data_IF_304113870989
#
_entry.id   IF_304113870989
#
_cell.length_a   1.000
_cell.length_b   1.000
_cell.length_c   1.000
_cell.angle_alpha   90.00
_cell.angle_beta   90.00
_cell.angle_gamma   90.00
#
_symmetry.space_group_name_H-M   'P 1'
#
loop_
_entity.id
_entity.type
_entity.pdbx_description
1 polymer ?
#
# COMPACT_ATOMS: atom_id res chain seq x y z
N UNK A 1 -1.58 0.81 -26.86
CA UNK A 1 -1.93 1.43 -28.20
C UNK A 1 -3.03 2.91 -27.60
N UNK A 2 -3.08 3.44 -26.71
CA UNK A 2 -3.55 4.67 -26.32
C UNK A 2 -2.15 6.32 -26.45
N UNK A 3 -1.19 5.65 -25.94
CA UNK A 3 0.21 6.80 -26.12
C UNK A 3 0.25 7.24 -27.10
N UNK A 4 -0.10 6.95 -28.21
CA UNK A 4 0.27 7.72 -29.49
C UNK A 4 -0.85 8.62 -29.86
N UNK A 5 -1.98 8.50 -29.57
CA UNK A 5 -2.74 9.98 -29.83
C UNK A 5 -2.98 10.78 -29.49
N UNK A 6 -2.00 11.14 -28.27
CA UNK A 6 -2.28 12.43 -27.38
C UNK A 6 -0.77 13.05 -27.93
N UNK A 7 0.32 12.82 -28.66
CA UNK A 7 1.52 14.11 -28.98
C UNK A 7 0.92 14.33 -29.88
N UNK A 8 -0.21 14.14 -30.82
CA UNK A 8 -0.78 14.38 -32.15
C UNK A 8 -1.53 15.90 -32.05
N UNK A 9 -1.83 16.19 -30.97
CA UNK A 9 -3.09 17.23 -30.81
C UNK A 9 -2.08 18.36 -29.92
N UNK A 10 -0.87 18.40 -29.72
CA UNK A 10 -0.09 19.44 -28.83
C UNK A 10 1.10 19.94 -29.84
N UNK A 11 1.12 19.01 -30.98
CA UNK A 11 1.81 19.85 -32.08
C UNK A 11 0.96 21.21 -33.14
N UNK A 12 -0.46 20.40 -33.17
CA UNK A 12 -1.09 21.72 -33.98
C UNK A 12 -1.37 22.26 -32.84
N UNK A 13 -1.30 22.79 -32.05
CA UNK A 13 -1.67 23.80 -31.04
C UNK A 13 -0.58 25.08 -30.92
N UNK A 14 0.88 24.40 -31.54
CA UNK A 14 2.09 25.39 -31.22
C UNK A 14 2.20 26.26 -32.36
N UNK A 15 1.80 26.05 -33.37
CA UNK A 15 1.91 26.45 -35.27
C UNK A 15 0.89 27.71 -34.82
N UNK A 16 -0.14 28.04 -34.38
CA UNK A 16 -1.38 28.98 -35.03
C UNK A 16 -1.17 30.44 -34.07
N UNK A 17 0.11 30.57 -33.52
CA UNK A 17 0.91 31.61 -32.22
C UNK A 17 1.51 32.55 -32.94
N UNK A 18 2.14 32.10 -33.96
CA UNK A 18 3.82 32.46 -34.75
C UNK A 18 3.52 33.70 -36.05
N UNK A 19 2.29 34.14 -36.50
CA UNK A 19 2.31 34.99 -36.90
C UNK A 19 1.28 36.12 -37.20
N UNK A 20 1.48 36.96 -36.09
CA UNK A 20 1.14 38.34 -35.91
C UNK A 20 1.37 39.50 -36.71
N UNK A 21 1.19 40.11 -37.44
CA UNK A 21 1.75 41.10 -38.12
C UNK A 21 2.13 42.16 -37.39
N UNK A 22 3.07 42.44 -37.28
CA UNK A 22 3.80 43.58 -36.71
C UNK A 22 2.73 44.83 -37.68
N UNK A 23 2.05 45.32 -36.74
CA UNK A 23 1.44 46.34 -37.18
C UNK A 23 2.18 47.61 -36.72
N UNK A 24 3.16 48.05 -36.57
CA UNK A 24 3.66 49.59 -36.23
C UNK A 24 3.99 50.59 -37.41
N UNK A 25 3.02 50.74 -38.08
CA UNK A 25 3.21 51.46 -38.67
C UNK A 25 2.47 53.09 -38.27
N UNK A 26 3.17 53.95 -38.82
CA UNK A 26 3.40 55.16 -37.90
C UNK A 26 2.50 56.28 -38.83
N UNK A 27 0.91 56.09 -38.83
CA UNK A 27 0.03 56.72 -39.56
C UNK A 27 -0.29 57.66 -39.03
N UNK A 28 0.41 59.25 -39.36
CA UNK A 28 -0.14 60.20 -38.64
C UNK A 28 -2.16 60.28 -39.39
N UNK A 29 -3.04 60.91 -38.23
CA UNK A 29 -4.59 61.64 -37.89
C UNK A 29 -4.56 61.73 -39.40
N UNK A 30 -5.80 60.90 -39.99
CA UNK A 30 -6.40 61.18 -41.15
C UNK A 30 -6.77 63.02 -41.89
N UNK A 31 -6.70 63.47 -41.95
CA UNK A 31 -6.14 65.26 -42.25
C UNK A 31 -8.09 65.43 -42.72
N UNK A 32 -8.31 64.90 -43.64
CA UNK A 32 -9.79 64.89 -44.19
C UNK A 32 -10.87 63.78 -43.99
N UNK A 33 -12.03 63.83 -44.68
CA UNK A 33 -13.24 62.93 -44.25
C UNK A 33 -13.18 61.83 -45.47
N UNK A 34 -12.44 62.31 -46.63
CA UNK A 34 -12.28 61.61 -47.65
C UNK A 34 -11.65 60.49 -48.07
N UNK A 35 -9.99 61.27 -46.81
CA UNK A 35 -9.20 59.82 -46.87
C UNK A 35 -9.62 58.92 -45.81
N UNK A 36 -10.69 58.78 -44.84
CA UNK A 36 -11.35 58.01 -43.75
C UNK A 36 -12.00 57.33 -44.94
N UNK A 37 -13.13 57.91 -45.69
CA UNK A 37 -13.72 57.18 -46.83
C UNK A 37 -12.64 55.92 -47.76
N UNK A 38 -12.18 56.26 -47.49
CA UNK A 38 -11.15 55.85 -48.73
C UNK A 38 -10.35 54.61 -47.68
N UNK A 39 -9.72 54.71 -46.73
CA UNK A 39 -9.23 53.73 -45.90
C UNK A 39 -10.41 52.90 -45.56
N UNK A 40 -11.99 52.96 -45.28
CA UNK A 40 -13.15 51.79 -44.89
C UNK A 40 -13.24 51.13 -45.98
N UNK A 41 -12.90 51.68 -47.15
CA UNK A 41 -13.15 50.83 -48.41
C UNK A 41 -11.48 50.17 -48.55
N UNK A 42 -10.72 50.23 -48.57
CA UNK A 42 -9.43 49.89 -48.83
C UNK A 42 -9.87 48.54 -47.41
N UNK A 43 -9.99 48.76 -46.13
CA UNK A 43 -10.43 47.67 -45.23
C UNK A 43 -11.11 46.53 -45.41
N UNK A 44 -12.39 47.18 -46.44
CA UNK A 44 -13.41 46.87 -46.80
C UNK A 44 -13.51 45.83 -47.63
N UNK A 45 -12.19 46.29 -48.66
CA UNK A 45 -11.34 45.21 -49.60
C UNK A 45 -10.52 44.24 -49.32
N UNK A 46 -9.80 44.27 -48.30
CA UNK A 46 -9.23 43.84 -47.57
C UNK A 46 -9.71 42.58 -47.06
N UNK A 47 -10.95 43.17 -45.79
CA UNK A 47 -11.71 42.06 -45.17
C UNK A 47 -12.55 41.09 -45.92
N UNK A 48 -12.89 41.76 -47.17
CA UNK A 48 -13.40 40.42 -48.43
C UNK A 48 -12.79 39.92 -48.81
N UNK A 49 -12.16 39.74 -48.97
CA UNK A 49 -10.62 39.37 -49.75
C UNK A 49 -10.37 38.02 -48.92
N UNK A 50 -9.64 38.29 -47.39
CA UNK A 50 -10.03 37.22 -46.28
C UNK A 50 -10.47 36.47 -46.20
N UNK A 51 -11.85 37.26 -46.17
CA UNK A 51 -12.99 36.22 -46.17
C UNK A 51 -13.03 35.20 -46.97
N UNK A 52 -13.13 35.53 -48.22
CA UNK A 52 -12.97 34.30 -49.93
C UNK A 52 -11.71 33.31 -49.31
N UNK A 53 -10.42 34.42 -48.97
CA UNK A 53 -9.55 32.86 -48.54
C UNK A 53 -10.05 32.03 -47.49
N UNK A 54 -10.52 32.48 -46.78
CA UNK A 54 -10.97 31.39 -45.29
C UNK A 54 -11.69 30.94 -46.08
N UNK A 55 -12.99 30.98 -46.68
CA UNK A 55 -13.64 30.06 -47.46
C UNK A 55 -13.17 29.27 -47.85
N UNK A 56 -12.37 29.52 -48.90
CA UNK A 56 -11.35 28.58 -49.51
C UNK A 56 -10.75 27.75 -48.90
N UNK A 57 -9.66 28.26 -47.89
CA UNK A 57 -9.17 26.94 -47.11
C UNK A 57 -10.29 26.18 -46.25
N UNK A 58 -11.23 26.39 -46.31
CA UNK A 58 -12.43 25.83 -45.01
C UNK A 58 -12.84 24.62 -46.14
N UNK A 59 -12.99 24.94 -47.64
CA UNK A 59 -13.27 24.15 -48.27
C UNK A 59 -12.09 22.84 -48.74
N UNK A 60 -11.11 23.45 -48.92
CA UNK A 60 -9.77 22.88 -48.77
C UNK A 60 -9.31 21.32 -47.74
N UNK A 61 -10.01 22.02 -46.32
CA UNK A 61 -10.40 21.15 -45.33
C UNK A 61 -11.40 20.20 -45.63
N UNK A 62 -12.23 20.87 -45.41
CA UNK A 62 -13.50 19.58 -45.68
C UNK A 62 -13.67 18.57 -46.93
N UNK A 63 -12.48 19.02 -48.27
CA UNK A 63 -12.46 18.07 -49.38
C UNK A 63 -10.87 17.03 -48.15
N UNK A 64 -10.54 17.53 -48.26
CA UNK A 64 -9.09 16.64 -47.70
C UNK A 64 -9.67 15.90 -46.16
N UNK A 65 -10.84 16.40 -45.17
CA UNK A 65 -11.41 15.42 -44.39
C UNK A 65 -12.52 14.34 -45.02
N UNK A 66 -12.54 14.28 -46.24
CA UNK A 66 -13.70 13.82 -46.90
C UNK A 66 -13.05 12.45 -47.59
N UNK A 67 -11.29 13.13 -48.62
CA UNK A 67 -10.70 12.22 -48.70
C UNK A 67 -10.06 11.12 -47.36
N UNK A 68 -9.83 11.78 -46.60
CA UNK A 68 -9.31 11.15 -45.64
C UNK A 68 -10.08 10.30 -45.30
N UNK A 69 -11.81 10.34 -44.71
CA UNK A 69 -12.83 9.54 -44.79
C UNK A 69 -13.10 8.50 -45.61
N UNK A 70 -12.82 8.98 -46.59
CA UNK A 70 -13.19 7.74 -47.84
C UNK A 70 -11.57 6.83 -47.91
N UNK A 71 -10.91 7.22 -48.02
CA UNK A 71 -9.33 6.29 -48.05
C UNK A 71 -8.84 5.44 -46.45
N UNK A 72 -9.82 5.68 -45.38
CA UNK A 72 -9.85 5.25 -44.40
C UNK A 72 -10.12 4.21 -44.24
N UNK A 73 -11.59 3.72 -44.95
CA UNK A 73 -12.28 2.33 -45.08
C UNK A 73 -11.83 1.86 -46.46
N UNK A 74 -11.45 1.73 -47.13
CA UNK A 74 -11.18 0.93 -48.22
C UNK A 74 -11.12 -0.56 -48.47
N UNK A 75 -11.90 -1.23 -49.26
CA UNK A 75 -12.00 -3.13 -48.42
C UNK A 75 -9.99 -3.09 -48.37
N UNK A 76 -9.41 -2.58 -49.65
CA UNK A 76 -8.09 -2.85 -50.06
C UNK A 76 -7.18 -2.90 -48.20
N UNK A 77 -7.89 -1.49 -47.65
CA UNK A 77 -6.80 -1.78 -46.51
C UNK A 77 -7.37 -2.05 -45.37
N UNK A 78 -8.98 -2.86 -45.04
CA UNK A 78 -9.16 -3.55 -44.68
C UNK A 78 -8.50 -5.11 -44.56
N UNK A 79 -8.43 -5.20 -46.03
CA UNK A 79 -7.64 -6.58 -46.51
C UNK A 79 -5.78 -6.65 -45.82
N UNK A 80 -5.18 -5.50 -46.68
CA UNK A 80 -4.24 -5.41 -45.81
C UNK A 80 -3.99 -5.39 -44.29
N UNK A 81 -5.02 -4.69 -43.48
CA UNK A 81 -4.60 -4.60 -42.31
C UNK A 81 -5.32 -6.51 -41.75
N UNK A 82 -5.94 -6.66 -42.22
CA UNK A 82 -6.35 -8.65 -41.99
C UNK A 82 -5.00 -9.45 -42.30
N UNK A 83 -4.79 -9.74 -43.50
CA UNK A 83 -3.27 -10.11 -44.04
C UNK A 83 -2.22 -9.74 -42.55
N UNK A 84 -2.25 -8.29 -42.25
CA UNK A 84 -1.00 -8.21 -41.32
C UNK A 84 -1.58 -8.89 -40.22
N UNK A 85 -2.66 -8.84 -39.26
CA UNK A 85 -3.09 -9.39 -38.35
C UNK A 85 -3.16 -11.04 -38.22
N UNK A 86 -3.12 -11.13 -39.44
CA UNK A 86 -3.21 -12.63 -39.78
C UNK A 86 -1.85 -13.04 -39.89
N UNK A 87 -1.03 -12.05 -40.76
CA UNK A 87 0.28 -12.43 -40.38
C UNK A 87 1.34 -12.61 -38.76
N UNK A 88 0.83 -11.40 -38.26
CA UNK A 88 1.50 -11.16 -37.04
C UNK A 88 0.77 -12.30 -36.05
N UNK A 89 -0.54 -13.30 -36.16
CA UNK A 89 -1.12 -14.01 -35.27
C UNK A 89 -0.90 -15.15 -35.51
N UNK A 90 -0.14 -15.05 -37.20
CA UNK A 90 0.67 -16.72 -37.60
C UNK A 90 1.99 -16.83 -37.02
N UNK A 91 2.47 -15.51 -36.90
CA UNK A 91 3.94 -15.42 -36.42
C UNK A 91 3.94 -15.72 -35.06
N UNK A 92 2.73 -15.16 -34.60
CA UNK A 92 2.62 -15.10 -32.61
C UNK A 92 2.43 -16.81 -32.63
N UNK A 93 1.69 -17.47 -33.70
CA UNK A 93 1.02 -19.39 -33.56
C UNK A 93 2.47 -20.02 -33.27
N UNK A 94 3.13 -19.06 -34.71
CA UNK A 94 4.90 -20.02 -34.87
C UNK A 94 5.71 -19.73 -33.99
N UNK A 95 5.75 -18.61 -33.18
CA UNK A 95 6.18 -18.41 -31.86
C UNK A 95 6.05 -19.43 -30.96
N UNK A 96 4.77 -19.21 -30.38
CA UNK A 96 4.02 -20.07 -29.53
C UNK A 96 4.82 -21.52 -29.70
N UNK A 97 4.64 -22.04 -30.64
CA UNK A 97 4.63 -23.88 -30.97
C UNK A 97 6.23 -23.66 -30.90
N UNK A 98 7.34 -23.03 -31.32
CA UNK A 98 8.82 -22.77 -31.23
C UNK A 98 9.21 -22.33 -29.79
N UNK A 99 8.25 -22.04 -28.86
CA UNK A 99 8.32 -21.41 -27.13
C UNK A 99 7.39 -22.91 -26.48
N UNK A 100 7.14 -23.46 -27.19
CA UNK A 100 6.47 -24.92 -26.39
C UNK A 100 7.78 -25.24 -25.20
N UNK A 101 9.11 -24.92 -25.10
CA UNK A 101 9.70 -24.92 -24.05
C UNK A 101 10.38 -23.50 -23.93
N UNK A 102 9.99 -22.24 -24.03
CA UNK A 102 10.15 -21.31 -23.87
C UNK A 102 9.82 -20.46 -22.51
N UNK A 103 10.49 -19.71 -22.05
CA UNK A 103 10.38 -18.73 -21.36
C UNK A 103 9.40 -17.62 -21.70
N UNK A 104 8.43 -17.12 -20.81
CA UNK A 104 7.13 -16.05 -21.33
C UNK A 104 7.75 -14.93 -20.06
N UNK A 105 8.17 -13.35 -20.73
CA UNK A 105 8.14 -12.69 -19.53
C UNK A 105 6.77 -11.14 -20.14
N UNK A 106 6.49 -10.63 -18.58
CA UNK A 106 5.22 -9.61 -19.16
C UNK A 106 5.19 -9.06 -18.08
N UNK A 107 4.37 -8.10 -18.14
CA UNK A 107 3.61 -7.53 -17.19
C UNK A 107 2.02 -7.78 -16.81
N UNK A 108 1.67 -7.79 -15.99
CA UNK A 108 0.64 -8.34 -15.29
C UNK A 108 0.45 -7.67 -13.84
N UNK A 109 0.22 -6.30 -13.09
CA UNK A 109 0.36 -5.80 -12.25
C UNK A 109 1.86 -6.33 -11.50
N UNK A 110 2.63 -7.09 -12.40
CA UNK A 110 3.82 -7.00 -11.66
C UNK A 110 4.53 -7.79 -12.78
N UNK A 111 5.95 -7.53 -13.02
CA UNK A 111 6.51 -7.71 -13.61
C UNK A 111 6.56 -9.84 -13.52
N UNK A 112 6.61 -10.43 -14.61
CA UNK A 112 6.79 -11.97 -14.43
C UNK A 112 7.40 -12.36 -15.23
N UNK A 113 8.14 -14.17 -15.09
CA UNK A 113 8.70 -15.04 -15.94
C UNK A 113 8.30 -16.50 -15.95
N UNK A 114 7.03 -16.82 -16.92
CA UNK A 114 7.05 -17.93 -16.59
C UNK A 114 7.37 -19.12 -17.64
N UNK A 115 7.18 -20.50 -17.25
CA UNK A 115 7.71 -21.29 -18.11
C UNK A 115 6.37 -21.52 -18.68
N UNK A 116 7.11 -22.17 -20.73
CA UNK A 116 5.34 -22.18 -21.85
C UNK A 116 4.66 -23.22 -21.67
N UNK A 117 4.92 -24.17 -20.54
CA UNK A 117 4.13 -25.29 -19.33
C UNK A 117 3.36 -25.14 -18.71
N UNK A 118 3.33 -23.55 -17.95
CA UNK A 118 3.09 -23.40 -17.08
C UNK A 118 3.13 -23.81 -15.85
N UNK A 119 3.82 -24.76 -15.46
CA UNK A 119 4.62 -25.46 -14.29
C UNK A 119 5.91 -23.92 -13.47
N UNK A 120 6.22 -23.34 -13.73
CA UNK A 120 6.77 -22.19 -13.02
C UNK A 120 6.72 -20.70 -13.36
N UNK A 121 6.03 -20.08 -12.87
CA UNK A 121 6.37 -18.92 -12.07
C UNK A 121 6.63 -17.83 -11.39
N UNK A 122 7.88 -16.98 -11.73
CA UNK A 122 8.14 -15.48 -11.08
C UNK A 122 7.79 -14.58 -10.79
N UNK A 123 7.03 -14.11 -9.86
CA UNK A 123 6.87 -12.84 -10.03
C UNK A 123 7.86 -11.91 -9.35
N UNK A 124 8.23 -10.28 -9.56
CA UNK A 124 8.64 -9.65 -8.68
C UNK A 124 8.50 -8.14 -8.75
N UNK A 125 8.11 -7.77 -7.26
CA UNK A 125 7.47 -6.73 -6.73
C UNK A 125 8.14 -6.03 -5.86
N UNK A 126 8.26 -4.47 -5.72
CA UNK A 126 9.40 -3.78 -5.03
C UNK A 126 8.57 -2.65 -3.78
N UNK A 127 8.43 -2.28 -3.25
CA UNK A 127 7.65 -1.63 -2.44
C UNK A 127 9.20 -0.43 -1.76
N UNK A 128 8.90 0.61 -2.12
CA UNK A 128 9.33 2.06 -1.42
C UNK A 128 8.86 2.70 -0.97
N UNK A 129 8.80 3.16 0.54
CA UNK A 129 8.65 4.45 1.22
C UNK A 129 9.22 5.72 1.58
N UNK A 130 9.24 6.63 1.39
CA UNK A 130 10.13 7.51 1.54
C UNK A 130 9.73 8.62 2.26
N UNK A 131 9.93 8.93 3.53
CA UNK A 131 9.51 10.10 4.51
C UNK A 131 10.02 10.92 5.10
N UNK A 132 9.42 11.86 5.24
CA UNK A 132 9.63 12.94 6.15
C UNK A 132 8.76 13.25 7.67
N UNK A 133 9.89 12.81 8.79
CA UNK A 133 9.01 13.16 10.43
C UNK A 133 9.55 13.98 10.56
N UNK A 134 8.84 14.77 11.47
CA UNK A 134 8.99 15.72 12.44
C UNK A 134 8.31 15.64 13.84
N UNK A 135 8.95 15.51 14.79
CA UNK A 135 8.38 14.87 16.25
C UNK A 135 8.64 16.21 16.79
N UNK A 136 7.80 16.45 17.94
CA UNK A 136 7.84 17.76 18.83
C UNK A 136 7.78 17.03 20.31
N UNK A 137 8.26 17.34 21.15
CA UNK A 137 8.61 16.53 22.43
C UNK A 137 9.36 17.57 23.59
N UNK A 138 8.32 17.51 24.83
CA UNK A 138 8.41 18.92 25.46
C UNK A 138 10.14 18.41 26.32
N UNK A 139 11.05 17.26 25.83
CA UNK A 139 12.66 17.82 26.74
C UNK A 139 13.49 18.42 26.35
N UNK A 140 15.00 18.36 26.22
CA UNK A 140 15.70 19.05 26.09
C UNK A 140 15.71 19.14 24.66
N UNK A 141 15.78 18.28 24.03
CA UNK A 141 15.62 17.80 22.53
C UNK A 141 14.29 17.81 22.02
N UNK A 142 13.82 19.40 22.13
CA UNK A 142 12.42 19.85 21.66
C UNK A 142 12.07 18.59 20.39
N UNK A 143 12.55 18.73 19.53
CA UNK A 143 11.94 18.54 17.90
C UNK A 143 13.23 17.94 17.63
N UNK A 144 12.97 16.50 16.52
CA UNK A 144 13.35 15.97 16.20
C UNK A 144 12.98 15.57 14.77
N UNK A 145 13.86 16.27 13.35
CA UNK A 145 12.86 15.26 12.37
C UNK A 145 14.28 14.98 11.47
N UNK A 146 13.47 14.65 10.29
CA UNK A 146 14.31 14.30 8.75
C UNK A 146 14.19 12.78 7.90
N UNK A 147 15.09 12.98 6.81
CA UNK A 147 14.32 12.12 6.02
C UNK A 147 14.58 10.36 6.00
N UNK A 148 13.72 9.77 5.24
CA UNK A 148 14.48 8.51 5.83
C UNK A 148 13.72 7.18 4.76
N UNK A 149 14.51 6.55 4.47
CA UNK A 149 13.46 5.13 3.83
C UNK A 149 12.76 4.69 4.49
N UNK A 150 11.53 4.76 4.69
CA UNK A 150 11.20 3.69 5.72
C UNK A 150 11.06 2.23 5.51
N UNK A 151 10.63 2.06 4.59
CA UNK A 151 10.74 0.46 4.21
C UNK A 151 11.15 0.89 2.45
N UNK A 152 11.78 -0.29 2.16
CA UNK A 152 12.60 -0.88 0.77
C UNK A 152 12.61 -1.82 0.85
N UNK A 153 11.37 -2.71 0.09
CA UNK A 153 11.59 -4.20 -0.08
C UNK A 153 11.27 -4.71 -1.36
N UNK A 154 11.79 -6.08 -1.43
CA UNK A 154 11.75 -6.49 -3.04
C UNK A 154 10.94 -7.90 -2.34
N UNK A 155 10.30 -8.49 -2.75
CA UNK A 155 9.19 -9.74 -3.16
C UNK A 155 9.82 -10.75 -3.94
N UNK A 156 10.14 -11.72 -4.07
CA UNK A 156 9.61 -13.03 -5.24
C UNK A 156 8.64 -13.72 -4.75
N UNK A 157 7.84 -13.89 -5.36
CA UNK A 157 6.34 -15.11 -5.63
C UNK A 157 6.17 -15.47 -6.56
N UNK A 158 5.45 -16.67 -6.62
CA UNK A 158 5.10 -17.51 -7.59
C UNK A 158 5.02 -18.75 -7.41
N UNK A 159 4.79 -19.75 -8.62
CA UNK A 159 4.98 -21.64 -8.07
C UNK A 159 5.64 -22.33 -8.84
N UNK A 160 5.95 -22.98 -8.38
CA UNK A 160 6.73 -24.25 -8.68
C UNK A 160 5.69 -25.90 -9.25
N UNK A 161 6.45 -26.30 -10.15
CA UNK A 161 5.78 -27.58 -10.41
C UNK A 161 4.60 -27.68 -10.97
N UNK A 162 3.55 -27.07 -9.75
CA UNK A 162 2.07 -27.06 -10.37
C UNK A 162 1.86 -25.61 -9.60
N UNK A 163 0.98 -25.09 -10.29
CA UNK A 163 0.06 -23.70 -9.41
C UNK A 163 -0.46 -24.00 -7.94
N UNK A 164 -0.35 -25.05 -7.48
CA UNK A 164 -0.77 -25.79 -6.14
C UNK A 164 -0.01 -25.27 -5.28
N UNK A 165 1.14 -25.32 -5.43
CA UNK A 165 2.64 -25.34 -4.78
C UNK A 165 2.90 -24.03 -5.52
N UNK A 166 2.83 -22.69 -4.34
CA UNK A 166 3.43 -21.21 -4.33
C UNK A 166 4.42 -21.10 -3.37
N UNK A 167 5.16 -20.05 -3.43
CA UNK A 167 6.47 -19.94 -2.85
C UNK A 167 6.23 -18.35 -2.89
N UNK A 168 6.33 -17.65 -1.54
CA UNK A 168 6.87 -16.21 -1.70
C UNK A 168 8.11 -16.34 -0.99
N UNK A 169 9.63 -15.13 -1.33
CA UNK A 169 10.96 -14.91 -0.42
C UNK A 169 10.23 -13.45 -0.66
N UNK A 170 10.72 -12.52 0.47
CA UNK A 170 10.69 -11.14 1.25
C UNK A 170 11.73 -11.28 1.67
N UNK A 171 12.15 -10.04 1.25
CA UNK A 171 13.66 -8.87 2.12
C UNK A 171 13.35 -7.86 2.14
N UNK A 172 13.57 -7.13 3.11
CA UNK A 172 13.64 -5.45 3.35
C UNK A 172 14.98 -5.15 3.73
N UNK A 173 15.92 -3.99 3.19
CA UNK A 173 16.59 -3.12 3.09
C UNK A 173 16.25 -2.44 4.84
N UNK A 174 17.30 -2.97 5.82
CA UNK A 174 16.70 -2.02 6.94
C UNK A 174 17.43 -0.43 7.30
N UNK A 175 16.14 0.26 8.02
CA UNK A 175 15.99 2.11 7.77
C UNK A 175 17.07 2.16 8.45
N UNK A 176 18.39 1.61 9.59
CA UNK A 176 19.21 2.10 9.32
C UNK A 176 20.69 1.20 8.92
N UNK A 177 21.71 1.43 8.48
CA UNK A 177 22.61 1.27 7.84
C UNK A 177 22.41 0.70 6.83
N UNK A 178 21.25 0.14 6.21
CA UNK A 178 20.92 -0.66 5.06
C UNK A 178 21.03 -1.79 4.88
N UNK A 179 21.35 -2.51 5.65
CA UNK A 179 21.52 -4.14 5.85
C UNK A 179 19.92 -4.84 5.26
N UNK A 180 20.23 -6.17 4.76
CA UNK A 180 19.48 -6.72 4.37
C UNK A 180 19.08 -7.28 4.72
N UNK A 181 17.95 -8.08 5.23
CA UNK A 181 16.78 -8.89 5.52
C UNK A 181 15.63 -9.49 5.79
N UNK A 182 16.10 -11.06 5.51
CA UNK A 182 14.44 -11.72 5.03
C UNK A 182 13.52 -11.26 6.08
N UNK A 183 12.24 -11.31 5.59
CA UNK A 183 10.87 -10.99 6.03
C UNK A 183 10.49 -12.10 6.32
N UNK A 184 10.14 -12.75 4.81
CA UNK A 184 9.01 -13.27 4.81
C UNK A 184 9.82 -14.79 3.92
N UNK A 185 9.73 -16.16 3.83
CA UNK A 185 10.21 -17.31 3.16
C UNK A 185 9.05 -18.62 3.56
N UNK A 186 8.44 -18.89 2.20
CA UNK A 186 7.61 -19.76 2.97
C UNK A 186 7.06 -20.53 1.64
N UNK A 187 6.78 -21.73 1.42
CA UNK A 187 5.81 -22.34 0.64
C UNK A 187 4.92 -22.93 1.25
N UNK A 188 3.90 -22.97 0.56
CA UNK A 188 2.43 -23.13 -0.12
C UNK A 188 1.61 -24.03 -0.54
N UNK A 189 1.18 -25.32 -0.26
CA UNK A 189 0.37 -26.08 -1.05
C UNK A 189 -1.09 -26.45 -0.61
N UNK A 190 -1.62 -25.99 -1.97
CA UNK A 190 -3.00 -26.55 -2.25
C UNK A 190 -3.60 -27.58 -1.86
N UNK A 191 -4.08 -27.87 -0.93
CA UNK A 191 -4.87 -29.17 -0.30
C UNK A 191 -5.75 -29.42 -1.53
N UNK A 192 -7.00 -28.87 -1.54
CA UNK A 192 -7.98 -28.18 -1.82
C UNK A 192 -8.48 -27.14 -2.15
N UNK A 193 -9.63 -26.45 -3.35
CA UNK A 193 -10.00 -25.45 -3.14
C UNK A 193 -9.68 -24.68 -2.11
N UNK A 194 -10.34 -25.06 -1.02
CA UNK A 194 -10.69 -24.27 0.58
C UNK A 194 -9.48 -24.16 1.45
N UNK A 195 -8.48 -25.39 1.35
CA UNK A 195 -7.66 -26.45 2.62
C UNK A 195 -6.11 -25.67 1.78
N UNK A 196 -5.17 -25.09 2.54
CA UNK A 196 -3.94 -24.83 2.37
C UNK A 196 -3.05 -25.34 3.41
N UNK A 197 -1.77 -25.55 3.36
CA UNK A 197 -0.91 -25.74 4.58
C UNK A 197 0.31 -24.86 3.90
N UNK A 198 0.75 -24.39 4.69
CA UNK A 198 2.07 -23.27 4.83
C UNK A 198 3.59 -23.82 5.51
N UNK A 199 4.88 -23.60 4.88
CA UNK A 199 5.75 -23.95 5.95
C UNK A 199 6.84 -22.64 5.97
N UNK A 200 7.32 -22.20 6.57
CA UNK A 200 8.68 -21.63 6.92
C UNK A 200 8.30 -20.22 7.59
N UNK A 201 8.85 -19.16 7.78
CA UNK A 201 8.52 -17.68 7.81
C UNK A 201 7.67 -16.87 7.15
N UNK A 202 6.87 -16.91 8.36
CA UNK A 202 5.17 -15.56 7.85
C UNK A 202 5.18 -15.03 9.12
N UNK A 203 4.02 -13.51 8.91
CA UNK A 203 3.37 -13.42 9.93
C UNK A 203 2.45 -13.81 10.26
N UNK A 204 2.41 -14.10 11.55
CA UNK A 204 1.58 -15.25 12.63
C UNK A 204 -0.22 -14.39 12.37
N UNK A 205 -0.99 -15.22 12.13
CA UNK A 205 -2.74 -14.60 12.16
C UNK A 205 -2.77 -14.35 13.24
N UNK A 206 -2.77 -13.21 13.56
CA UNK A 206 -3.39 -12.46 14.86
C UNK A 206 -3.90 -11.21 14.08
N UNK A 207 -3.39 -10.14 14.77
CA UNK A 207 -4.08 -8.54 14.44
C UNK A 207 -4.56 -8.42 12.80
N UNK A 208 -5.26 -8.02 12.53
CA UNK A 208 -5.86 -7.17 11.03
C UNK A 208 -4.65 -6.40 10.78
N UNK A 209 -4.58 -5.21 11.68
CA UNK A 209 -3.91 -4.13 11.12
C UNK A 209 -2.27 -4.75 10.86
N UNK A 210 -1.57 -5.54 11.62
CA UNK A 210 -0.37 -6.19 11.10
C UNK A 210 -0.55 -7.25 9.96
N UNK A 211 -1.63 -7.89 9.86
CA UNK A 211 -1.95 -8.84 7.96
C UNK A 211 -1.98 -7.89 7.05
N UNK A 212 -2.60 -6.69 7.10
CA UNK A 212 -2.76 -5.90 5.82
C UNK A 212 -0.80 -5.15 5.46
N UNK A 213 -1.18 -5.23 4.19
CA UNK A 213 0.21 -4.57 3.49
C UNK A 213 0.47 -3.11 4.20
N UNK A 214 1.98 -2.79 4.64
CA UNK A 214 2.08 -1.61 4.80
C UNK A 214 1.99 -0.38 3.76
N UNK A 215 1.72 -1.06 2.60
CA UNK A 215 1.92 -0.46 1.85
C UNK A 215 -0.04 -0.11 1.60
N UNK A 216 -0.88 -0.37 1.89
CA UNK A 216 -2.42 -0.27 1.97
C UNK A 216 -2.72 0.47 3.47
N UNK A 217 -1.99 0.52 4.59
CA UNK A 217 -2.30 1.62 5.45
C UNK A 217 -3.13 2.48 5.18
N UNK A 218 -4.15 2.98 6.15
CA UNK A 218 -4.79 4.41 6.19
C UNK A 218 -3.81 5.56 6.58
N UNK A 219 -3.54 5.17 7.75
CA UNK A 219 -2.59 6.40 7.89
C UNK A 219 -0.74 5.79 7.71
N UNK A 220 -0.17 6.90 7.55
CA UNK A 220 1.01 6.92 7.18
C UNK A 220 2.10 5.69 7.85
N UNK A 221 1.63 5.50 9.15
CA UNK A 221 2.23 4.42 9.78
C UNK A 221 0.98 3.57 10.74
N UNK A 222 1.38 2.17 11.00
CA UNK A 222 0.17 1.27 12.08
C UNK A 222 0.62 1.95 13.28
N UNK A 223 -1.03 1.92 14.29
CA UNK A 223 -0.89 2.24 15.54
C UNK A 223 -0.15 1.88 16.46
N UNK A 224 0.20 2.02 17.41
CA UNK A 224 1.38 2.23 18.11
C UNK A 224 0.44 0.96 19.04
N UNK A 225 -0.68 0.67 19.19
CA UNK A 225 -1.29 -0.41 19.66
C UNK A 225 -1.16 -1.42 18.81
N UNK A 226 -1.13 -1.41 17.75
CA UNK A 226 -0.60 -2.93 16.67
C UNK A 226 1.05 -3.16 17.07
N UNK A 227 1.70 -1.74 16.89
CA UNK A 227 2.93 -2.37 17.09
C UNK A 227 3.68 -2.76 18.03
N UNK A 228 2.86 -2.40 18.98
CA UNK A 228 3.22 -3.50 20.24
C UNK A 228 2.31 -4.67 20.63
N UNK A 229 1.52 -4.91 20.21
CA UNK A 229 0.44 -6.03 20.60
C UNK A 229 0.33 -7.11 19.15
N UNK A 230 1.49 -6.81 18.03
CA UNK A 230 1.68 -7.86 17.02
C UNK A 230 2.37 -8.94 17.41
N UNK A 231 2.20 -9.95 16.99
CA UNK A 231 3.23 -11.22 17.46
C UNK A 231 3.91 -11.26 16.18
N UNK A 232 4.29 -10.42 15.37
CA UNK A 232 5.03 -10.64 14.32
C UNK A 232 5.54 -11.87 13.49
N UNK A 233 6.39 -12.04 13.30
CA UNK A 233 6.60 -13.09 12.08
C UNK A 233 7.34 -14.37 12.98
N UNK A 234 6.78 -15.57 12.61
CA UNK A 234 7.75 -16.65 13.35
C UNK A 234 7.92 -17.42 12.05
N UNK A 235 8.85 -19.08 12.17
CA UNK A 235 8.94 -19.77 11.55
C UNK A 235 8.46 -21.08 12.14
N UNK A 236 7.64 -21.86 10.88
CA UNK A 236 6.35 -22.60 11.61
C UNK A 236 5.58 -23.07 10.18
N UNK A 237 4.60 -24.22 10.83
CA UNK A 237 3.30 -24.25 10.28
C UNK A 237 2.59 -23.88 10.54
N UNK A 238 1.39 -23.51 9.17
CA UNK A 238 0.38 -23.13 8.87
C UNK A 238 -1.18 -23.55 8.34
N UNK A 239 -1.84 -24.72 8.86
CA UNK A 239 -3.20 -24.83 8.27
C UNK A 239 -4.10 -23.87 8.11
N UNK A 240 -4.58 -23.56 6.71
CA UNK A 240 -5.90 -22.61 6.32
C UNK A 240 -6.71 -23.03 5.47
N UNK A 241 -7.92 -22.85 5.68
CA UNK A 241 -9.18 -22.61 5.51
C UNK A 241 -9.70 -21.67 4.79
N UNK A 242 -10.03 -21.44 3.74
CA UNK A 242 -11.25 -20.44 2.95
C UNK A 242 -12.09 -20.91 2.28
N UNK A 243 -13.29 -20.25 2.64
CA UNK A 243 -14.56 -20.12 1.66
C UNK A 243 -15.35 -18.62 1.13
N UNK A 244 -16.54 -19.02 0.72
CA UNK A 244 -17.00 -17.76 0.55
C UNK A 244 -17.64 -16.80 1.77
N UNK A 245 -17.79 -16.88 3.00
CA UNK A 245 -17.91 -16.13 3.65
C UNK A 245 -17.06 -16.60 5.40
N UNK A 246 -16.12 -17.70 5.22
CA UNK A 246 -15.03 -17.83 6.35
C UNK A 246 -13.89 -18.12 6.08
N UNK A 247 -13.21 -17.73 6.44
CA UNK A 247 -11.38 -17.82 7.01
C UNK A 247 -11.40 -18.73 8.19
N UNK A 248 -10.26 -19.12 8.28
CA UNK A 248 -9.62 -19.90 9.44
C UNK A 248 -8.25 -20.07 9.04
N UNK A 249 -7.56 -20.03 10.28
CA UNK A 249 -6.06 -20.16 10.54
C UNK A 249 -5.53 -20.77 11.52
N UNK A 250 -4.86 -21.59 11.36
CA UNK A 250 -4.39 -22.18 12.34
C UNK A 250 -2.81 -22.47 12.52
N UNK A 251 -1.96 -21.68 12.94
CA UNK A 251 -0.40 -21.72 12.94
C UNK A 251 0.44 -22.91 13.90
N UNK A 252 1.02 -23.49 13.71
CA UNK A 252 1.86 -23.94 15.26
C UNK A 252 3.72 -23.23 14.63
N UNK A 253 3.63 -22.53 15.68
CA UNK A 253 5.36 -22.13 15.26
C UNK A 253 6.00 -21.94 16.44
N UNK A 254 7.67 -21.34 16.08
CA UNK A 254 8.48 -21.08 17.01
C UNK A 254 8.12 -20.63 18.14
N UNK A 255 7.59 -19.18 17.97
CA UNK A 255 7.04 -18.26 19.04
C UNK A 255 6.69 -17.23 18.35
N UNK A 256 5.67 -16.11 19.30
CA UNK A 256 5.37 -14.97 18.94
C UNK A 256 6.17 -13.54 19.36
N UNK A 257 6.33 -12.67 18.28
CA UNK A 257 7.37 -11.88 18.93
C UNK A 257 6.74 -11.05 19.93
N UNK A 258 7.82 -10.54 21.10
CA UNK A 258 7.18 -9.91 22.24
C UNK A 258 7.68 -8.27 21.65
N UNK A 259 6.62 -7.08 21.13
CA UNK A 259 7.03 -6.27 20.59
C UNK A 259 6.77 -4.89 22.00
N UNK A 260 6.27 -5.51 22.93
CA UNK A 260 5.81 -4.34 24.04
C UNK A 260 7.10 -3.81 24.58
N UNK A 261 7.29 -2.54 23.54
CA UNK A 261 8.53 -1.71 24.76
C UNK A 261 9.68 -1.83 25.12
N UNK A 262 10.34 -3.02 24.78
CA UNK A 262 11.52 -3.40 24.77
C UNK A 262 11.81 -3.99 26.46
N UNK A 263 10.67 -4.71 27.07
CA UNK A 263 10.82 -5.47 28.34
C UNK A 263 11.31 -6.83 27.91
N UNK A 264 11.27 -7.20 26.71
CA UNK A 264 11.51 -8.06 26.17
C UNK A 264 10.87 -9.19 27.30
N UNK A 265 9.37 -9.23 27.74
CA UNK A 265 8.28 -9.80 28.57
C UNK A 265 8.69 -11.49 28.16
N UNK A 266 8.58 -11.89 26.76
CA UNK A 266 8.67 -12.82 26.49
C UNK A 266 9.75 -13.13 25.39
N UNK A 267 10.91 -13.96 26.00
CA UNK A 267 12.21 -13.79 25.48
C UNK A 267 12.51 -14.19 24.04
N UNK A 268 11.75 -13.95 23.86
CA UNK A 268 11.81 -14.55 21.87
C UNK A 268 11.79 -14.07 20.60
N UNK A 269 12.99 -14.04 19.99
CA UNK A 269 13.00 -12.94 18.11
C UNK A 269 12.89 -14.65 17.51
N UNK A 270 11.55 -14.84 17.69
CA UNK A 270 11.18 -15.80 16.31
C UNK A 270 11.25 -15.83 15.11
N UNK A 271 12.20 -14.52 14.38
CA UNK A 271 12.04 -14.66 13.23
C UNK A 271 13.45 -14.86 12.90
N UNK A 272 13.96 -15.49 11.89
CA UNK A 272 15.05 -15.28 11.20
C UNK A 272 16.53 -16.49 12.28
N UNK A 273 15.62 -17.65 13.53
CA UNK A 273 16.65 -17.56 14.76
C UNK A 273 16.67 -19.37 14.53
N UNK A 274 17.85 -19.63 13.97
CA UNK A 274 17.95 -21.08 14.43
C UNK A 274 17.11 -21.79 15.71
N UNK A 275 17.17 -23.12 15.35
CA UNK A 275 16.15 -23.93 16.47
C UNK A 275 16.53 -24.23 17.62
N UNK A 276 18.08 -24.28 17.75
CA UNK A 276 18.58 -24.42 19.12
C UNK A 276 18.90 -23.48 20.06
N UNK A 277 18.31 -22.38 19.38
CA UNK A 277 18.05 -20.90 20.10
C UNK A 277 17.57 -20.31 20.93
N UNK A 278 16.02 -21.46 20.21
CA UNK A 278 14.74 -20.81 20.89
C UNK A 278 14.51 -21.51 22.36
N UNK A 279 13.82 -20.83 22.54
CA UNK A 279 13.69 -20.86 24.39
C UNK A 279 12.04 -21.20 24.40
N UNK A 280 11.30 -21.38 23.34
CA UNK A 280 9.96 -21.66 23.49
C UNK A 280 9.65 -23.31 23.38
N UNK A 281 8.70 -23.65 23.59
CA UNK A 281 8.24 -25.26 23.67
C UNK A 281 7.62 -25.40 22.74
N UNK A 282 6.69 -24.65 22.39
CA UNK A 282 5.60 -23.93 21.59
C UNK A 282 4.35 -23.22 21.56
N UNK A 283 4.29 -22.59 20.37
CA UNK A 283 3.64 -21.33 20.32
C UNK A 283 2.35 -21.76 19.37
N UNK A 284 1.03 -22.03 19.28
CA UNK A 284 -0.16 -21.78 18.71
C UNK A 284 -0.44 -20.54 18.31
N UNK A 285 -1.06 -20.53 17.23
CA UNK A 285 -1.82 -18.85 17.16
C UNK A 285 -2.98 -19.03 16.08
N UNK A 286 -4.11 -19.01 16.09
CA UNK A 286 -5.12 -18.98 15.23
C UNK A 286 -5.75 -17.43 15.03
N UNK A 287 -6.68 -17.18 13.77
CA UNK A 287 -7.41 -16.48 13.59
C UNK A 287 -8.95 -16.73 12.70
N UNK A 288 -9.39 -16.34 13.31
CA UNK A 288 -10.82 -16.34 12.45
C UNK A 288 -11.72 -15.53 11.74
N UNK A 289 -12.41 -15.79 10.54
CA UNK A 289 -12.65 -14.02 10.03
C UNK A 289 -13.96 -14.52 9.29
N UNK A 290 -15.22 -13.88 9.51
CA UNK A 290 -16.35 -13.75 9.26
C UNK A 290 -16.78 -12.60 8.01
N UNK A 291 -16.81 -13.01 6.32
CA UNK A 291 -16.83 -11.77 6.13
C UNK A 291 -19.19 -11.47 5.70
N UNK A 292 -19.57 -10.90 6.76
CA UNK A 292 -21.00 -10.75 6.55
C UNK A 292 -21.31 -10.08 5.67
N UNK A 293 -20.57 -8.95 4.91
CA UNK A 293 -21.50 -8.40 3.58
C UNK A 293 -19.86 -8.38 2.54
N UNK A 294 -20.28 -8.37 1.45
CA UNK A 294 -18.81 -7.71 0.57
C UNK A 294 -18.62 -9.05 -0.07
N UNK A 295 -17.39 -8.43 -0.16
CA UNK A 295 -16.18 -9.49 -0.59
C UNK A 295 -14.96 -9.69 -0.25
N UNK A 296 -14.49 -10.59 0.07
CA UNK A 296 -12.59 -10.35 0.09
C UNK A 296 -11.90 -9.54 -0.29
N UNK A 297 -11.86 -9.36 -1.20
CA UNK A 297 -11.01 -8.17 -2.03
C UNK A 297 -11.23 -6.99 -1.68
N UNK A 298 -12.59 -6.42 -1.24
CA UNK A 298 -12.82 -5.14 -0.49
C UNK A 298 -11.70 -5.23 0.88
N UNK A 299 -11.47 -6.29 1.54
CA UNK A 299 -10.80 -6.21 2.97
C UNK A 299 -9.39 -6.34 2.69
N UNK A 300 -8.78 -6.44 1.95
CA UNK A 300 -7.16 -6.28 1.77
C UNK A 300 -6.12 -5.15 1.74
N UNK A 301 -7.12 -4.38 1.86
CA UNK A 301 -6.51 -2.66 2.27
C UNK A 301 -7.37 -2.35 3.80
N UNK A 302 -7.91 -0.71 3.77
CA UNK A 302 -8.58 -0.06 4.99
C UNK A 302 -9.10 1.31 3.89
N UNK A 303 -9.11 1.14 3.11
CA UNK A 303 -9.95 1.80 2.05
C UNK A 303 -10.72 1.56 1.09
N UNK A 304 -12.27 2.40 0.98
CA UNK A 304 -13.11 2.03 0.56
C UNK A 304 -13.76 3.05 -0.84
N UNK A 305 -13.12 2.96 -2.46
CA UNK A 305 -13.37 3.51 -3.03
C UNK A 305 -15.02 4.01 -3.40
N UNK A 306 -15.19 5.24 -3.97
CA UNK A 306 -16.64 5.56 -4.11
C UNK A 306 -17.28 4.92 -4.62
N UNK A 307 -16.94 4.21 -5.61
CA UNK A 307 -18.35 2.99 -5.79
C UNK A 307 -18.59 1.74 -5.49
N UNK A 308 -18.07 1.71 -4.05
CA UNK A 308 -17.76 0.52 -3.37
C UNK A 308 -19.04 0.46 -2.52
N UNK A 309 -19.40 -1.16 -3.10
CA UNK A 309 -20.79 -1.74 -2.59
C UNK A 309 -19.97 -2.04 -0.93
N UNK A 310 -21.56 -1.85 0.00
CA UNK A 310 -21.20 -2.55 1.45
C UNK A 310 -20.63 -3.89 1.41
N UNK A 311 -19.76 -3.45 2.40
CA UNK A 311 -19.17 -4.66 3.39
C UNK A 311 -18.77 -4.62 4.57
N UNK A 312 -19.15 -5.56 5.46
CA UNK A 312 -18.74 -6.22 6.96
C UNK A 312 -17.89 -7.19 7.35
N UNK A 313 -16.63 -7.08 7.94
CA UNK A 313 -15.68 -8.10 7.91
C UNK A 313 -15.04 -8.56 9.38
N UNK A 314 -15.75 -9.13 10.03
CA UNK A 314 -15.50 -9.45 11.57
C UNK A 314 -14.44 -10.23 11.94
N UNK A 315 -13.25 -10.16 12.52
CA UNK A 315 -12.44 -11.12 12.97
C UNK A 315 -11.95 -10.89 14.16
N UNK A 316 -11.15 -12.78 15.02
CA UNK A 316 -11.27 -13.18 16.26
C UNK A 316 -9.80 -13.56 15.55
N UNK A 317 -8.61 -13.43 16.95
CA UNK A 317 -7.14 -13.90 17.15
C UNK A 317 -7.33 -14.16 18.49
N UNK A 318 -6.08 -15.89 18.61
CA UNK A 318 -5.90 -16.15 19.66
C UNK A 318 -5.19 -17.00 19.69
N UNK A 319 -3.99 -16.64 20.95
CA UNK A 319 -2.34 -17.20 20.75
C UNK A 319 -2.14 -17.85 22.18
N UNK A 320 -1.50 -18.97 21.89
CA UNK A 320 -1.12 -18.94 23.58
C UNK A 320 0.59 -19.51 22.70
N UNK A 321 1.12 -19.53 24.38
CA UNK A 321 2.85 -19.51 23.83
C UNK A 321 3.28 -19.90 25.63
N UNK A 322 4.01 -20.97 25.50
CA UNK A 322 4.84 -22.02 26.40
C UNK A 322 6.47 -21.46 26.18
N UNK A 323 7.29 -21.07 27.15
CA UNK A 323 8.37 -21.22 26.99
C UNK A 323 9.64 -21.40 28.18
N UNK A 324 10.68 -21.83 28.27
CA UNK A 324 11.35 -21.87 29.26
C UNK A 324 12.40 -20.98 29.55
N UNK A 325 11.71 -20.55 30.73
CA UNK A 325 12.62 -18.93 31.30
C UNK A 325 14.17 -19.52 31.27
N UNK A 326 15.00 -19.14 30.71
CA UNK A 326 16.89 -19.63 30.90
C UNK A 326 17.26 -17.92 31.45
N UNK A 327 16.28 -16.83 31.89
CA UNK A 327 16.99 -15.59 32.64
C UNK A 327 17.50 -16.03 33.52
N UNK A 328 18.58 -14.93 33.70
CA UNK A 328 19.39 -14.74 34.76
C UNK A 328 19.20 -14.47 36.26
N UNK A 329 17.63 -14.42 36.33
CA UNK A 329 16.84 -14.47 37.68
C UNK A 329 16.00 -15.51 38.05
N UNK A 330 16.02 -16.55 37.51
CA UNK A 330 15.21 -17.57 37.98
C UNK A 330 14.67 -18.47 39.53
N UNK A 331 14.02 -17.79 39.90
CA UNK A 331 13.57 -17.84 41.69
C UNK A 331 13.23 -19.08 41.71
N UNK A 332 13.18 -20.37 40.81
CA UNK A 332 12.37 -21.68 40.46
C UNK A 332 11.52 -22.00 40.05
N UNK A 333 10.74 -20.86 38.92
CA UNK A 333 9.97 -21.31 38.18
C UNK A 333 10.81 -20.91 36.93
N UNK A 334 10.64 -21.69 36.23
CA UNK A 334 11.23 -22.14 34.45
C UNK A 334 10.46 -21.80 33.72
N UNK A 335 8.99 -21.86 33.79
CA UNK A 335 8.16 -21.72 32.99
C UNK A 335 7.17 -19.80 32.82
N UNK A 336 7.11 -19.59 31.74
CA UNK A 336 6.57 -18.96 31.16
C UNK A 336 5.48 -18.88 30.26
N UNK A 337 4.50 -18.32 30.40
CA UNK A 337 3.11 -18.02 29.33
C UNK A 337 2.57 -17.52 28.83
N UNK A 338 2.75 -17.12 27.75
CA UNK A 338 1.54 -16.20 27.20
C UNK A 338 0.94 -16.77 26.57
N UNK A 339 -0.59 -15.69 27.04
CA UNK A 339 -1.53 -15.86 26.30
C UNK A 339 -2.65 -14.07 25.83
N UNK A 340 -3.17 -14.56 24.77
CA UNK A 340 -3.11 -13.37 23.45
C UNK A 340 -4.47 -13.52 22.88
N UNK A 341 -4.97 -12.04 22.86
CA UNK A 341 -6.45 -12.88 21.98
C UNK A 341 -7.11 -11.12 21.70
N UNK A 342 -7.28 -10.97 20.51
CA UNK A 342 -7.77 -9.99 19.64
C UNK A 342 -9.50 -10.32 18.44
N UNK A 343 -9.93 -9.12 18.85
CA UNK A 343 -11.24 -9.15 18.20
C UNK A 343 -11.34 -7.96 17.18
N UNK A 344 -11.69 -7.54 16.17
CA UNK A 344 -12.05 -6.75 14.92
C UNK A 344 -13.16 -6.26 14.37
N UNK A 345 -13.75 -5.62 13.93
CA UNK A 345 -14.33 -5.13 12.85
C UNK A 345 -13.89 -4.24 11.59
N UNK A 346 -14.37 -4.46 10.78
CA UNK A 346 -14.19 -3.62 9.42
C UNK A 346 -15.24 -3.16 8.59
N UNK A 347 -15.68 -2.28 7.95
CA UNK A 347 -16.80 -1.85 7.36
C UNK A 347 -16.42 -0.88 6.53
N UNK A 348 -16.55 -1.03 4.74
CA UNK A 348 -16.86 -0.07 4.02
C UNK A 348 -17.68 0.19 3.26
N UNK A 349 -18.07 1.38 2.88
CA UNK A 349 -18.94 1.53 2.09
C UNK A 349 -19.08 2.92 1.22
N UNK A 350 -19.30 3.18 -0.38
CA UNK A 350 -19.14 4.11 -0.95
C UNK A 350 -18.46 5.22 -0.47
N UNK A 351 -17.10 4.82 -0.81
CA UNK A 351 -16.20 5.83 -0.38
C UNK A 351 -16.20 5.90 1.38
N UNK A 352 -16.54 5.35 1.91
CA UNK A 352 -16.03 5.52 3.82
C UNK A 352 -15.50 4.62 4.07
N UNK A 353 -15.07 4.31 5.21
CA UNK A 353 -14.53 2.89 5.45
C UNK A 353 -14.08 3.27 7.07
N UNK A 354 -14.54 2.03 7.63
CA UNK A 354 -14.06 2.39 9.55
C UNK A 354 -13.28 0.54 9.83
N UNK A 355 -12.72 0.97 10.73
CA UNK A 355 -12.23 -0.04 11.12
C UNK A 355 -12.18 0.09 12.72
N UNK A 356 -12.27 -1.44 13.70
CA UNK A 356 -11.94 -0.64 15.26
C UNK A 356 -11.55 -2.39 15.73
N UNK A 357 -10.38 -2.53 16.35
CA UNK A 357 -9.94 -3.54 17.12
C UNK A 357 -9.70 -3.70 18.47
N UNK A 358 -9.77 -4.48 19.87
CA UNK A 358 -9.31 -4.39 20.64
C UNK A 358 -8.84 -6.02 20.84
N UNK A 359 -7.49 -5.43 21.53
CA UNK A 359 -6.28 -6.47 21.69
C UNK A 359 -5.87 -6.82 23.57
N UNK A 360 -5.81 -8.11 23.96
CA UNK A 360 -5.37 -8.12 25.25
C UNK A 360 -4.21 -9.20 25.14
N UNK A 361 -3.12 -9.07 26.01
CA UNK A 361 -1.95 -9.98 25.84
C UNK A 361 -2.00 -10.46 27.77
N UNK A 362 -1.99 -11.16 28.31
CA UNK A 362 -1.86 -11.71 29.61
C UNK A 362 0.04 -12.52 29.28
N UNK A 363 0.77 -12.46 30.01
CA UNK A 363 1.98 -12.89 30.11
C UNK A 363 2.34 -13.13 31.80
N UNK A 364 2.47 -14.44 32.15
CA UNK A 364 2.64 -14.99 33.25
C UNK A 364 4.39 -14.91 33.20
N UNK A 365 5.05 -13.69 33.82
CA UNK A 365 6.09 -14.31 33.72
C UNK A 365 7.14 -14.43 35.22
N UNK A 366 7.70 -14.99 35.17
CA UNK A 366 8.75 -15.32 36.37
C UNK A 366 9.08 -14.11 37.52
N UNK A 367 9.40 -13.51 36.94
CA UNK A 367 10.15 -11.91 37.23
C UNK A 367 9.30 -10.85 37.70
N UNK A 368 8.15 -10.58 37.17
CA UNK A 368 7.37 -9.86 37.23
C UNK A 368 6.35 -10.23 37.62
N UNK A 369 6.14 -11.18 37.59
CA UNK A 369 4.38 -12.05 37.62
C UNK A 369 3.26 -12.00 36.64
N UNK A 370 1.94 -11.57 36.85
CA UNK A 370 1.16 -11.45 35.64
C UNK A 370 1.28 -10.18 35.52
N UNK A 371 1.21 -10.40 34.29
CA UNK A 371 1.56 -8.45 33.36
C UNK A 371 -0.12 -8.69 32.13
N UNK A 372 -0.79 -7.48 32.15
CA UNK A 372 -1.62 -7.29 31.71
C UNK A 372 -1.78 -6.07 30.46
N UNK A 373 -1.72 -6.41 29.20
CA UNK A 373 -1.76 -5.27 27.94
C UNK A 373 -2.88 -5.38 27.59
N UNK A 374 -3.44 -4.16 27.41
CA UNK A 374 -4.34 -3.53 26.34
C UNK A 374 -4.52 -2.71 25.48
N UNK A 375 -4.99 -3.11 24.65
CA UNK A 375 -5.29 -1.93 23.55
C UNK A 375 -6.37 -1.64 22.42
N UNK A 376 -6.50 -0.84 22.17
CA UNK A 376 -8.44 -0.13 21.55
C UNK A 376 -7.66 0.60 20.28
N UNK A 377 -7.88 0.62 18.86
CA UNK A 377 -7.79 1.12 17.77
C UNK A 377 -9.36 1.31 17.05
N UNK A 378 -9.49 2.77 16.90
CA UNK A 378 -10.67 2.89 16.05
C UNK A 378 -10.08 3.73 14.50
N UNK A 379 -10.32 3.42 13.81
CA UNK A 379 -10.19 4.51 12.44
C UNK A 379 -11.15 4.56 11.52
N UNK A 380 -11.05 5.61 11.16
CA UNK A 380 -12.07 5.70 9.91
C UNK A 380 -11.66 6.82 8.90
N UNK A 381 -12.18 6.36 7.49
CA UNK A 381 -11.81 7.70 5.86
C UNK A 381 -12.80 8.01 5.65
N UNK A 382 -13.22 8.81 4.62
CA UNK A 382 -13.58 9.22 4.06
C UNK A 382 -13.00 9.92 2.39
N UNK A 383 -13.25 9.52 1.32
CA UNK A 383 -13.00 10.19 0.05
C UNK A 383 -13.81 11.60 -0.11
N UNK A 384 -12.89 12.57 -0.20
CA UNK A 384 -13.91 13.72 -0.85
C UNK A 384 -13.74 13.86 -1.93
N UNK A 385 -12.31 12.98 -2.84
CA UNK A 385 -12.54 13.25 -4.44
C UNK A 385 -12.17 11.82 -4.52
N UNK A 386 -12.03 11.19 -5.97
CA UNK A 386 -12.14 10.04 -5.76
C UNK A 386 -10.54 9.43 -5.98
N UNK A 387 -9.79 10.40 -5.57
CA UNK A 387 -8.49 10.44 -5.36
C UNK A 387 -7.68 10.82 -3.91
N UNK A 388 -8.49 11.84 -3.19
CA UNK A 388 -8.43 11.95 -1.78
C UNK A 388 -9.04 11.43 -0.95
N UNK A 389 -8.86 11.34 0.25
CA UNK A 389 -9.31 10.72 1.38
C UNK A 389 -8.66 11.39 2.44
N UNK A 390 -9.49 11.44 3.44
CA UNK A 390 -9.15 11.94 4.73
C UNK A 390 -9.28 11.01 6.10
N UNK A 391 -8.53 11.05 6.61
CA UNK A 391 -8.95 9.72 7.81
C UNK A 391 -8.61 10.59 8.95
N UNK A 392 -9.33 9.70 10.60
CA UNK A 392 -9.07 10.13 11.72
C UNK A 392 -8.43 8.66 12.24
N UNK A 393 -7.40 8.48 13.10
CA UNK A 393 -7.50 7.12 14.24
C UNK A 393 -7.09 7.73 15.41
N UNK A 394 -8.14 6.99 16.45
CA UNK A 394 -7.78 7.05 17.51
C UNK A 394 -7.26 5.51 18.20
N UNK A 395 -6.50 5.85 19.24
CA UNK A 395 -5.73 4.77 20.20
C UNK A 395 -5.52 4.64 21.52
N UNK A 396 -6.03 3.95 22.37
CA UNK A 396 -5.84 3.49 23.28
C UNK A 396 -5.39 2.26 24.14
N UNK A 397 -4.13 2.57 25.27
CA UNK A 397 -3.93 1.41 25.57
C UNK A 397 -3.48 1.66 27.23
N UNK A 398 -2.85 0.09 27.51
CA UNK A 398 -2.49 0.21 28.94
C UNK A 398 -2.20 -0.55 29.54
N UNK A 399 -0.44 -0.57 30.40
CA UNK A 399 -0.11 -1.52 30.56
C UNK A 399 0.43 -1.86 31.67
N UNK A 400 -0.37 -3.22 32.65
CA UNK A 400 -0.41 -3.34 33.75
C UNK A 400 1.15 -4.15 34.30
N UNK A 401 2.08 -4.25 34.78
CA UNK A 401 3.23 -4.43 35.20
C UNK A 401 3.01 -4.60 37.23
N UNK A 402 2.85 -5.66 37.49
CA UNK A 402 2.72 -5.16 39.36
C UNK A 402 3.88 -4.46 39.86
N UNK A 403 5.16 -3.77 38.74
CA UNK A 403 6.56 -3.74 39.77
C UNK A 403 6.35 -1.85 39.36
N UNK A 404 5.68 -1.19 38.18
CA UNK A 404 5.53 0.27 37.85
C UNK A 404 4.39 0.65 37.41
N UNK A 405 3.97 1.88 37.80
CA UNK A 405 2.75 2.31 36.81
C UNK A 405 3.26 3.40 35.78
N UNK A 406 2.61 2.67 34.59
CA UNK A 406 2.68 3.44 33.52
C UNK A 406 1.72 4.49 32.81
N UNK A 407 1.54 5.49 32.47
CA UNK A 407 0.72 6.15 31.62
C UNK A 407 0.01 5.89 30.62
N UNK A 408 -1.26 5.44 30.76
CA UNK A 408 -2.66 4.65 29.76
C UNK A 408 -1.64 5.84 28.11
N UNK A 409 -1.55 4.95 27.40
CA UNK A 409 -1.87 5.87 25.39
C UNK A 409 -3.12 5.89 25.32
N UNK A 410 -3.10 7.54 25.12
CA UNK A 410 -4.27 7.95 24.02
C UNK A 410 -3.49 9.21 23.19
N UNK A 411 -3.94 8.39 22.14
CA UNK A 411 -3.68 9.11 21.10
C UNK A 411 -4.47 9.34 19.91
N UNK A 412 -4.59 10.34 19.21
CA UNK A 412 -4.99 10.87 17.89
C UNK A 412 -4.12 11.18 16.77
N UNK A 413 -4.49 10.69 15.57
CA UNK A 413 -3.92 11.14 13.99
C UNK A 413 -5.11 11.35 13.34
N UNK A 414 -4.91 12.33 12.51
CA UNK A 414 -5.32 12.84 11.40
C UNK A 414 -4.91 12.97 10.76
N UNK A 415 -4.97 12.22 9.10
CA UNK A 415 -4.47 12.92 8.32
C UNK A 415 -4.88 12.99 6.79
N UNK A 416 -4.49 12.65 5.58
CA UNK A 416 -5.18 12.50 4.11
C UNK A 416 -3.96 11.76 3.15
N UNK A 417 -4.57 10.85 2.35
CA UNK A 417 -3.98 10.36 1.28
C UNK A 417 -4.03 10.67 -0.06
N UNK A 418 -3.54 10.59 -0.87
CA UNK A 418 -3.28 11.00 -2.37
C UNK A 418 -3.36 10.10 -3.03
N UNK A 419 -4.29 9.25 -3.75
CA UNK A 419 -3.99 8.38 -4.53
C UNK A 419 -3.36 9.08 -6.06
N UNK A 420 -2.07 9.15 -6.67
CA UNK A 420 -1.96 9.35 -7.93
C UNK A 420 -2.48 7.84 -8.96
N UNK A 421 -2.37 6.34 -8.74
CA UNK A 421 -2.20 5.31 -9.38
C UNK A 421 -2.88 4.03 -7.81
N UNK A 422 -3.93 4.74 -7.69
CA UNK A 422 -4.24 3.47 -6.45
C UNK A 422 -3.34 3.40 -4.87
N UNK A 423 -2.99 2.49 -4.77
CA UNK A 423 -2.08 2.21 -3.78
C UNK A 423 -0.67 2.05 -4.22
N UNK A 424 -0.21 2.25 -5.47
CA UNK A 424 0.68 1.51 -6.36
C UNK A 424 1.54 3.08 -6.01
N UNK A 425 1.10 4.08 -6.70
CA UNK A 425 1.34 5.34 -5.73
C UNK A 425 0.53 6.44 -5.09
N UNK A 426 1.21 6.67 -4.46
CA UNK A 426 0.40 7.17 -2.58
C UNK A 426 1.39 8.48 -2.33
N UNK A 427 0.30 9.74 -1.97
CA UNK A 427 1.12 10.51 -0.88
C UNK A 427 0.49 10.38 0.29
N UNK A 428 0.92 10.52 1.55
CA UNK A 428 0.35 10.39 2.68
C UNK A 428 1.11 11.59 3.66
N UNK A 429 -0.31 12.21 4.17
CA UNK A 429 0.12 12.92 5.45
C UNK A 429 -0.59 12.78 6.67
N UNK A 430 -0.02 12.75 7.50
CA UNK A 430 -0.87 12.93 8.88
C UNK A 430 0.10 13.98 9.91
N UNK A 431 -0.80 13.79 11.03
CA UNK A 431 -0.54 14.45 12.58
C UNK A 431 -0.51 13.82 13.55
N UNK A 432 0.01 12.96 14.26
CA UNK A 432 -0.43 12.73 15.51
C UNK A 432 0.16 13.40 16.92
N UNK A 433 -1.56 13.62 17.94
CA UNK A 433 -0.81 14.06 18.92
C UNK A 433 -1.03 12.94 20.55
N UNK A 434 -0.15 12.75 21.01
CA UNK A 434 -0.22 11.85 22.34
C UNK A 434 -0.96 12.88 23.22
N UNK A 435 -1.98 12.36 23.56
CA UNK A 435 -2.97 13.18 24.98
C UNK A 435 -1.96 12.79 26.41
N UNK A 436 -1.12 12.12 26.34
CA UNK A 436 -0.35 12.23 27.73
C UNK A 436 0.96 11.68 26.93
N UNK A 437 1.99 11.50 27.96
CA UNK A 437 3.16 10.91 27.92
C UNK A 437 3.25 9.79 27.31
N UNK A 438 3.64 9.22 26.10
CA UNK A 438 4.64 8.34 25.87
C UNK A 438 5.12 7.70 26.03
N UNK A 439 5.19 6.39 26.88
CA UNK A 439 6.29 5.62 28.34
C UNK A 439 6.55 4.76 26.58
N UNK A 440 7.94 4.01 27.50
CA UNK A 440 8.64 2.99 26.87
C UNK A 440 7.59 1.79 26.50
N UNK A 441 6.35 1.41 27.02
CA UNK A 441 5.76 0.44 26.39
C UNK A 441 5.24 0.67 25.05
N UNK A 442 4.89 1.95 24.59
CA UNK A 442 4.26 2.75 23.66
C UNK A 442 4.98 3.37 22.57
N UNK A 443 6.40 3.37 22.99
CA UNK A 443 7.29 4.28 21.84
C UNK A 443 7.54 3.40 20.56
N UNK A 444 7.41 4.77 19.68
CA UNK A 444 7.98 3.83 18.14
C UNK A 444 9.04 4.18 17.80
N UNK A 445 10.30 3.86 17.09
CA UNK A 445 11.01 4.64 16.27
C UNK A 445 10.69 4.61 14.64
N UNK A 446 9.84 3.75 14.65
CA UNK A 446 9.55 3.60 13.52
C UNK A 446 8.12 4.72 13.21
N UNK A 447 7.43 4.19 14.13
CA UNK A 447 6.16 5.04 13.99
C UNK A 447 6.30 6.77 14.13
N UNK A 448 7.61 7.26 14.60
CA UNK A 448 8.37 8.63 15.25
C UNK A 448 8.19 8.93 16.72
N UNK A 449 7.35 8.31 16.92
CA UNK A 449 6.92 8.40 18.58
C UNK A 449 8.19 7.93 19.38
N UNK A 450 8.77 9.43 20.16
CA UNK A 450 9.86 8.99 21.31
C UNK A 450 9.25 8.62 22.91
N UNK A 451 10.26 8.22 23.34
CA UNK A 451 10.03 8.04 25.09
C UNK A 451 9.79 9.04 25.95
N UNK A 452 8.74 9.41 26.48
CA UNK A 452 8.49 10.92 27.08
C UNK A 452 9.23 10.34 28.46
N UNK A 453 9.84 11.22 28.89
CA UNK A 453 10.38 11.41 30.37
C UNK A 453 8.96 11.10 31.02
N UNK A 454 9.24 11.81 32.65
CA UNK A 454 8.35 11.76 33.74
C UNK A 454 7.22 12.91 33.40
N UNK A 455 7.41 14.04 32.49
CA UNK A 455 6.58 15.25 32.10
C UNK A 455 5.68 15.14 31.47
N UNK A 456 4.52 14.94 31.41
CA UNK A 456 3.22 14.64 31.43
C UNK A 456 2.35 16.11 30.20
N UNK A 457 3.12 16.30 29.28
CA UNK A 457 3.05 17.25 28.28
C UNK A 457 3.13 16.25 26.89
N UNK A 458 2.09 17.01 26.54
CA UNK A 458 1.73 15.92 24.82
C UNK A 458 3.08 15.78 23.90
N UNK A 459 2.86 14.99 22.83
CA UNK A 459 3.92 14.93 22.05
C UNK A 459 2.78 14.98 20.56
N UNK A 460 3.58 15.52 20.02
CA UNK A 460 3.30 15.72 18.28
C UNK A 460 3.85 15.22 17.36
N UNK A 461 3.83 14.23 16.23
CA UNK A 461 4.29 13.61 15.43
C UNK A 461 3.43 13.96 14.19
N UNK A 462 4.44 14.49 13.01
CA UNK A 462 4.17 15.21 12.01
C UNK A 462 4.78 14.56 10.97
N UNK A 463 4.12 13.52 10.24
CA UNK A 463 4.69 12.67 9.04
C UNK A 463 3.93 12.75 7.61
N UNK A 464 5.02 12.71 6.54
CA UNK A 464 5.02 13.04 5.20
C UNK A 464 5.07 11.90 4.27
N UNK A 465 4.65 11.00 3.69
CA UNK A 465 5.34 9.66 2.89
C UNK A 465 4.63 9.42 1.61
N UNK A 466 5.85 10.04 0.82
CA UNK A 466 5.83 9.13 -0.67
C UNK A 466 5.79 7.75 -0.92
N UNK A 467 5.00 6.64 -1.39
CA UNK A 467 4.93 5.49 -1.65
C UNK A 467 5.01 5.09 -3.48
N UNK A 468 5.77 4.06 -3.62
CA UNK A 468 5.89 3.36 -5.18
C UNK A 468 5.84 1.56 -4.33
N UNK A 469 4.90 1.22 -5.24
CA UNK A 469 4.91 -0.22 -5.45
C UNK A 469 4.50 -0.81 -7.06
N UNK A 470 5.24 -1.80 -7.32
CA UNK A 470 5.72 -2.23 -8.25
C UNK A 470 5.57 -3.47 -9.15
#
# INVERSE_FOLDING_TARGET
MLGIARLSLLVGAGLLLAVGPSLADDASPPSSIDELLRRIRELEETGASRQRELERQQQEIDELRQQVGDNWLTQRRAEEIRNLVSDVLADADTRSTLMQDGMTAGWSEQFFLASGDGRFKLQVSGLQQFRYIWNFHDQPDRYRGGFENTRTKITLRGHVISPDLTYLIRGNFARAGGSFGLEDAWLRYHLTNEWNVRFGQFKLPFNREELISPAKQLAVERSLVNESLNLGRSQGIEMAYADEANRLSLAFSDAGQDQVGGFNLVGTNAQNTPALREDTEYAITSRYEYLAAGSWGQFNDFTSPVDEEFGLLLGVGAHYQQDEFTGRFSFGRNEERWFAWTVDVSAEWGGANAFASFSHHYIDDPSFGAVNVYGVVGQAGVYFTPKFEVFTRFEWGTFNIGIADFHDLYLVTIGGNYYFDGHDIKLSADIGVGLYAVEQPWDSDLAGWRIDGNSAEPQVVIRTQFQLLF
#
